data_IF_246103072967
#
_entry.id   IF_246103072967
#
_cell.length_a   1.000
_cell.length_b   1.000
_cell.length_c   1.000
_cell.angle_alpha   90.00
_cell.angle_beta   90.00
_cell.angle_gamma   90.00
#
_symmetry.space_group_name_H-M   'P 1'
#
loop_
_entity.id
_entity.type
_entity.pdbx_description
1 polymer ?
#
# COMPACT_ATOMS: atom_id res chain seq x y z
N UNK A 1 -6.95 -31.24 1.12
CA UNK A 1 -6.65 -29.98 0.15
C UNK A 1 -6.78 -28.69 1.61
N UNK A 2 -7.94 -29.07 2.73
CA UNK A 2 -7.66 -28.05 3.82
C UNK A 2 -6.93 -27.88 4.80
N UNK A 3 -5.96 -29.25 4.71
CA UNK A 3 -4.79 -29.77 5.98
C UNK A 3 -3.94 -28.97 4.93
N UNK A 4 -3.70 -29.08 3.94
CA UNK A 4 -2.25 -28.41 3.08
C UNK A 4 -2.37 -27.44 3.44
N UNK A 5 -3.26 -26.42 3.03
CA UNK A 5 -3.27 -24.84 3.05
C UNK A 5 -3.26 -24.84 5.20
N UNK A 6 -3.61 -25.28 5.84
CA UNK A 6 -3.29 -24.77 7.04
C UNK A 6 -1.43 -25.01 6.98
N UNK A 7 -1.27 -26.34 6.73
CA UNK A 7 0.27 -26.52 6.99
C UNK A 7 1.00 -25.06 6.25
N UNK A 8 0.82 -25.30 5.17
CA UNK A 8 1.15 -23.99 4.48
C UNK A 8 1.16 -23.06 5.05
N UNK A 9 0.48 -22.17 5.57
CA UNK A 9 -0.25 -20.84 5.94
C UNK A 9 0.56 -21.07 7.51
N UNK A 10 0.66 -22.00 8.36
CA UNK A 10 1.15 -22.03 9.37
C UNK A 10 2.69 -21.76 9.10
N UNK A 11 3.71 -22.73 8.23
CA UNK A 11 5.09 -22.78 7.79
C UNK A 11 5.45 -22.03 7.08
N UNK A 12 4.63 -21.55 6.37
CA UNK A 12 5.38 -20.48 5.02
C UNK A 12 4.69 -19.07 4.87
N UNK A 13 3.99 -18.68 5.77
CA UNK A 13 2.95 -17.38 5.36
C UNK A 13 3.54 -16.11 5.49
N UNK A 14 5.08 -16.26 6.46
CA UNK A 14 6.14 -15.23 6.19
C UNK A 14 6.40 -15.08 4.89
N UNK A 15 7.19 -15.99 4.05
CA UNK A 15 7.90 -15.75 3.19
C UNK A 15 6.34 -15.51 1.60
N UNK A 16 5.79 -16.67 2.08
CA UNK A 16 4.98 -16.36 0.91
C UNK A 16 4.13 -15.06 0.77
N UNK A 17 3.77 -13.99 1.87
CA UNK A 17 3.51 -12.81 2.24
C UNK A 17 4.68 -12.06 1.92
N UNK A 18 5.93 -11.94 2.00
CA UNK A 18 7.30 -11.04 1.33
C UNK A 18 6.91 -11.40 0.06
N UNK A 19 6.65 -12.13 -0.82
CA UNK A 19 7.18 -12.60 -2.56
C UNK A 19 6.13 -11.92 -3.02
N UNK A 20 4.55 -12.27 -2.04
CA UNK A 20 3.78 -12.14 -2.90
C UNK A 20 3.64 -9.95 -2.81
N UNK A 21 3.92 -9.36 -1.47
CA UNK A 21 4.07 -8.32 -1.63
C UNK A 21 5.49 -7.61 -2.91
N UNK A 22 6.29 -8.38 -3.01
CA UNK A 22 7.28 -7.94 -3.64
C UNK A 22 6.60 -8.02 -5.14
N UNK A 23 5.77 -9.18 -5.52
CA UNK A 23 5.30 -9.46 -7.46
C UNK A 23 4.62 -7.85 -7.45
N UNK A 24 3.63 -8.00 -6.38
CA UNK A 24 2.98 -6.70 -6.37
C UNK A 24 3.57 -5.56 -6.43
N UNK A 25 4.71 -5.20 -5.92
CA UNK A 25 5.39 -3.45 -5.85
C UNK A 25 6.31 -3.93 -7.44
N UNK A 26 6.68 -4.60 -7.71
CA UNK A 26 7.36 -5.32 -9.50
C UNK A 26 6.68 -5.04 -10.30
N UNK A 27 4.90 -5.73 -10.32
CA UNK A 27 3.97 -5.65 -11.39
C UNK A 27 3.60 -4.16 -11.30
N UNK A 28 3.28 -2.95 -10.77
CA UNK A 28 3.18 -1.85 -10.21
C UNK A 28 4.41 -1.11 -10.68
N UNK A 29 5.62 -1.10 -10.78
CA UNK A 29 6.51 -0.30 -11.43
C UNK A 29 6.80 -0.86 -13.13
N UNK A 30 6.63 -2.34 -13.05
CA UNK A 30 6.50 -2.70 -14.96
C UNK A 30 5.56 -1.74 -15.03
N UNK A 31 4.08 -1.62 -15.21
CA UNK A 31 3.14 -1.04 -15.46
C UNK A 31 3.27 0.42 -15.54
N UNK A 32 3.97 0.95 -14.73
CA UNK A 32 4.27 2.32 -14.79
C UNK A 32 5.14 2.88 -16.05
N UNK A 33 6.16 1.80 -16.55
CA UNK A 33 7.09 1.79 -17.44
C UNK A 33 6.48 1.28 -18.85
N UNK A 34 5.29 0.45 -18.74
CA UNK A 34 5.10 -0.27 -19.46
C UNK A 34 3.88 1.24 -20.67
N UNK A 35 2.81 1.95 -19.20
CA UNK A 35 2.00 2.45 -19.46
C UNK A 35 2.23 4.10 -19.59
N UNK A 36 3.98 4.41 -19.46
CA UNK A 36 4.02 5.29 -19.18
C UNK A 36 3.11 5.98 -18.27
N UNK A 37 2.90 6.11 -17.25
CA UNK A 37 2.01 6.52 -15.94
C UNK A 37 3.02 7.12 -15.14
N UNK A 38 2.55 8.28 -14.70
CA UNK A 38 3.36 9.15 -13.50
C UNK A 38 2.48 8.65 -12.20
N UNK A 39 3.00 7.97 -11.20
CA UNK A 39 2.54 7.47 -10.31
C UNK A 39 2.29 8.61 -9.10
N UNK A 40 0.92 8.93 -8.79
CA UNK A 40 0.87 9.49 -7.90
C UNK A 40 1.40 9.27 -6.41
N UNK A 41 1.63 10.47 -5.73
CA UNK A 41 2.33 10.71 -4.71
C UNK A 41 1.56 9.57 -3.72
N UNK A 42 -0.11 9.18 -3.27
CA UNK A 42 -0.78 8.39 -2.82
C UNK A 42 -0.08 7.21 -3.42
N UNK A 43 0.24 6.53 -4.86
CA UNK A 43 0.64 5.52 -5.30
C UNK A 43 1.87 5.09 -5.12
N UNK A 44 2.61 6.17 -4.81
CA UNK A 44 4.15 5.78 -4.08
C UNK A 44 4.12 5.19 -2.73
N UNK A 45 3.62 6.01 -1.85
CA UNK A 45 3.09 5.57 -0.55
C UNK A 45 2.39 4.63 -0.15
N UNK A 46 1.39 4.01 -0.94
CA UNK A 46 1.09 2.75 -0.90
C UNK A 46 2.25 1.69 -1.33
N UNK A 47 2.89 2.08 -2.13
CA UNK A 47 4.73 0.88 -2.35
C UNK A 47 4.89 0.76 -1.43
N UNK A 48 5.23 1.87 -0.86
CA UNK A 48 5.96 1.99 0.54
C UNK A 48 5.46 1.05 1.55
N UNK A 49 4.17 0.89 1.90
CA UNK A 49 3.40 -0.15 2.60
C UNK A 49 3.37 -1.43 2.37
N UNK A 50 3.74 -1.59 1.12
CA UNK A 50 3.90 -3.17 0.79
C UNK A 50 5.49 -3.32 1.16
N UNK A 51 6.16 -2.63 1.14
CA UNK A 51 7.49 -2.46 1.57
C UNK A 51 7.98 -2.61 2.98
N UNK A 52 6.95 -1.92 3.65
CA UNK A 52 6.96 -2.33 4.69
C UNK A 52 6.18 -3.95 5.38
N UNK A 53 5.20 -4.43 4.79
CA UNK A 53 5.00 -5.56 4.88
C UNK A 53 6.01 -6.67 4.57
N UNK A 54 6.91 -6.34 3.82
CA UNK A 54 7.90 -6.51 3.18
C UNK A 54 9.02 -6.88 4.59
N UNK A 55 9.31 -6.12 4.89
CA UNK A 55 10.57 -5.77 5.87
C UNK A 55 9.34 -6.54 7.16
N UNK A 56 8.65 -6.29 7.53
CA UNK A 56 7.82 -6.76 9.09
C UNK A 56 7.43 -8.47 8.77
N UNK A 57 7.16 -8.68 7.45
CA UNK A 57 7.35 -10.22 7.29
C UNK A 57 8.66 -11.16 7.03
N UNK A 58 9.88 -10.50 6.86
CA UNK A 58 11.00 -10.72 7.00
C UNK A 58 11.86 -11.17 8.56
N UNK A 59 11.31 -10.01 9.52
CA UNK A 59 11.45 -9.98 10.58
C UNK A 59 10.69 -10.82 11.08
N UNK A 60 9.33 -10.63 10.87
CA UNK A 60 8.72 -12.43 11.58
C UNK A 60 9.40 -13.53 11.55
N UNK A 61 9.75 -13.89 10.12
CA UNK A 61 10.09 -14.83 9.82
C UNK A 61 11.54 -15.39 10.37
N UNK A 62 12.28 -14.08 11.08
CA UNK A 62 13.94 -13.94 12.06
C UNK A 62 13.10 -14.42 13.56
N UNK A 63 12.30 -14.07 13.56
CA UNK A 63 12.07 -13.55 15.23
C UNK A 63 10.86 -14.68 15.84
N UNK A 64 9.72 -14.91 15.09
CA UNK A 64 8.74 -15.82 15.42
C UNK A 64 7.99 -15.58 16.61
N UNK A 65 8.10 -14.39 17.00
CA UNK A 65 7.35 -13.47 18.01
C UNK A 65 6.05 -12.70 17.57
N UNK A 66 4.86 -13.34 18.43
CA UNK A 66 4.13 -12.45 18.59
C UNK A 66 4.06 -10.79 18.19
N UNK A 67 4.90 -9.83 18.82
CA UNK A 67 5.52 -8.72 18.17
C UNK A 67 5.74 -8.89 17.42
N UNK A 68 6.03 -9.38 16.19
CA UNK A 68 6.63 -9.17 15.15
C UNK A 68 5.18 -9.36 14.19
N UNK A 69 3.86 -10.24 14.33
CA UNK A 69 2.92 -10.26 13.45
C UNK A 69 1.87 -8.97 14.02
N UNK A 70 2.55 -7.92 15.46
CA UNK A 70 1.60 -7.25 15.36
C UNK A 70 2.22 -5.92 14.67
N UNK A 71 3.50 -6.02 14.51
CA UNK A 71 4.57 -4.87 13.39
C UNK A 71 3.46 -5.19 11.86
N UNK A 72 3.34 -6.48 11.09
CA UNK A 72 2.68 -6.90 9.92
C UNK A 72 1.01 -6.61 10.15
N UNK A 73 0.20 -6.49 11.41
CA UNK A 73 -0.90 -5.80 11.75
C UNK A 73 -0.76 -4.18 11.55
N UNK A 74 -0.15 -3.40 11.93
CA UNK A 74 0.03 -2.18 11.91
C UNK A 74 0.58 -2.05 10.41
N UNK A 75 1.68 -2.06 9.83
CA UNK A 75 1.63 -2.01 8.50
C UNK A 75 0.44 -2.36 7.62
N UNK A 76 -0.33 -3.40 7.63
CA UNK A 76 -1.15 -3.52 6.90
C UNK A 76 -2.25 -2.93 7.27
N UNK A 77 -2.93 -1.86 8.39
CA UNK A 77 -3.64 -0.58 8.81
C UNK A 77 -3.20 0.24 7.99
N UNK A 78 -2.10 0.94 7.96
CA UNK A 78 -1.33 1.47 7.63
C UNK A 78 -1.70 1.46 6.02
N UNK A 79 -1.29 0.38 5.17
CA UNK A 79 -2.17 0.39 4.09
C UNK A 79 -3.62 0.85 3.80
N UNK A 80 -4.32 0.08 4.46
CA UNK A 80 -5.83 0.00 4.44
C UNK A 80 -6.30 1.69 4.27
N UNK A 81 -5.29 2.53 5.75
CA UNK A 81 -5.56 4.17 5.48
C UNK A 81 -5.39 4.78 4.26
N UNK A 82 -4.29 4.50 3.72
CA UNK A 82 -3.67 4.82 2.59
C UNK A 82 -4.10 5.22 1.58
N UNK A 83 -4.73 3.58 1.17
CA UNK A 83 -5.47 3.29 -0.37
C UNK A 83 -6.86 3.65 0.42
N UNK A 84 -7.64 3.59 1.50
CA UNK A 84 -8.94 4.08 1.63
C UNK A 84 -9.16 5.34 1.40
N UNK A 85 -8.06 5.98 1.67
CA UNK A 85 -7.79 7.69 1.39
C UNK A 85 -7.93 8.35 0.36
N UNK A 86 -7.19 7.55 -0.81
CA UNK A 86 -6.73 7.50 -2.04
C UNK A 86 -8.45 7.20 -2.72
N UNK A 87 -9.09 5.94 -2.39
CA UNK A 87 -10.53 5.97 -3.35
C UNK A 87 -11.35 7.25 -3.28
N UNK A 88 -10.92 7.47 -1.43
CA UNK A 88 -12.24 8.80 -1.25
C UNK A 88 -11.94 9.67 -2.22
N UNK A 89 -10.19 10.46 -2.24
CA UNK A 89 -10.33 10.99 -3.26
C UNK A 89 -10.48 11.23 -4.39
N UNK A 90 -10.43 9.90 -5.27
CA UNK A 90 -11.04 9.63 -6.33
C UNK A 90 -12.71 9.84 -6.86
N UNK A 91 -13.15 10.07 -5.62
CA UNK A 91 -14.75 9.50 -5.86
C UNK A 91 -15.07 10.90 -5.49
N UNK A 92 -14.15 12.00 -5.40
CA UNK A 92 -14.76 13.76 -4.89
C UNK A 92 -15.24 14.38 -5.94
N UNK A 93 -15.58 15.77 -5.85
CA UNK A 93 -15.94 15.98 -7.41
C UNK A 93 -14.82 17.32 -7.44
N UNK A 94 -14.51 17.89 -8.55
CA UNK A 94 -14.01 18.73 -9.33
C UNK A 94 -13.86 19.63 -8.28
N UNK A 95 -14.75 20.77 -8.16
CA UNK A 95 -15.44 21.54 -6.70
C UNK A 95 -14.08 21.16 -5.70
N UNK A 96 -14.63 20.22 -4.97
CA UNK A 96 -14.09 19.77 -3.86
C UNK A 96 -12.48 19.51 -4.21
N UNK A 97 -12.02 18.82 -5.11
CA UNK A 97 -10.53 18.81 -5.37
C UNK A 97 -9.93 19.78 -5.63
N UNK A 98 -10.41 20.97 -6.12
CA UNK A 98 -9.56 22.30 -5.86
C UNK A 98 -10.07 23.06 -5.11
N UNK A 99 -10.16 22.57 -3.73
CA UNK A 99 -10.11 22.74 -2.34
C UNK A 99 -9.42 22.86 -1.74
N UNK A 100 -7.98 21.30 -2.07
CA UNK A 100 -7.44 20.65 -1.54
C UNK A 100 -6.41 21.21 -1.26
N UNK A 101 -5.53 21.35 -0.82
CA UNK A 101 -4.11 21.90 -0.61
C UNK A 101 -3.04 21.15 -0.80
N UNK A 102 -3.22 19.85 -1.44
CA UNK A 102 -2.07 18.92 -1.94
C UNK A 102 -1.41 19.75 -3.36
N UNK A 103 0.22 19.12 -3.53
CA UNK A 103 0.53 19.74 -4.50
C UNK A 103 0.36 18.16 -5.87
N UNK A 104 0.16 18.68 -6.72
CA UNK A 104 0.51 18.01 -8.19
C UNK A 104 1.64 17.41 -8.17
N UNK A 105 2.46 17.96 -7.64
CA UNK A 105 4.37 17.68 -7.84
C UNK A 105 4.59 15.90 -7.72
N UNK A 106 5.38 15.22 -8.11
CA UNK A 106 5.90 14.01 -7.75
C UNK A 106 6.56 13.96 -6.22
N UNK A 107 6.41 12.98 -5.62
CA UNK A 107 6.36 12.68 -4.54
C UNK A 107 8.16 12.67 -4.14
N UNK A 108 8.88 13.05 -5.03
CA UNK A 108 10.65 12.25 -4.89
C UNK A 108 10.75 14.52 -4.66
N UNK A 109 10.24 14.85 -5.50
CA UNK A 109 10.25 16.77 -5.95
C UNK A 109 9.80 17.26 -4.50
N UNK A 110 8.43 16.98 -3.98
CA UNK A 110 7.72 17.05 -2.71
C UNK A 110 9.27 17.04 -1.13
N UNK A 111 9.74 15.63 -1.62
CA UNK A 111 10.33 15.55 -0.59
C UNK A 111 11.91 16.20 -0.59
N UNK A 112 12.39 16.51 -1.67
CA UNK A 112 13.41 17.79 -1.89
C UNK A 112 13.69 19.03 -1.76
N UNK A 113 11.87 19.44 -1.73
CA UNK A 113 11.79 20.76 -1.28
C UNK A 113 11.42 20.85 0.17
N UNK A 114 11.04 20.22 0.70
CA UNK A 114 9.56 20.28 1.96
C UNK A 114 10.44 19.62 3.09
N UNK A 115 11.36 18.55 2.62
CA UNK A 115 11.60 17.38 3.71
C UNK A 115 10.28 16.01 3.79
N UNK A 116 10.86 15.01 4.38
CA UNK A 116 10.20 14.06 4.31
C UNK A 116 8.58 14.24 4.80
N UNK A 117 8.87 14.56 6.27
CA UNK A 117 7.38 14.59 6.71
C UNK A 117 6.64 15.61 6.42
N UNK A 118 7.15 16.75 5.89
CA UNK A 118 5.99 17.77 5.30
C UNK A 118 5.66 16.80 3.69
N UNK A 119 6.65 16.05 3.06
CA UNK A 119 5.93 15.43 1.90
C UNK A 119 4.84 14.47 1.96
N UNK A 120 5.03 13.53 2.89
CA UNK A 120 4.14 12.88 3.51
C UNK A 120 2.54 13.38 4.07
N UNK A 121 2.51 14.37 5.19
CA UNK A 121 1.80 15.54 5.29
C UNK A 121 1.05 15.62 4.04
N UNK A 122 1.73 16.80 3.41
CA UNK A 122 1.23 16.86 2.05
C UNK A 122 0.34 15.77 1.21
N UNK A 123 1.15 14.67 1.08
CA UNK A 123 0.47 13.59 0.25
C UNK A 123 -1.02 12.99 0.80
N UNK A 124 -0.98 12.71 2.16
CA UNK A 124 -1.87 12.44 2.72
C UNK A 124 -3.18 13.69 2.63
N UNK A 125 -2.78 15.18 2.75
CA UNK A 125 -3.88 16.21 2.13
C UNK A 125 -4.55 15.81 1.11
N UNK A 126 -3.70 14.86 0.56
CA UNK A 126 -4.45 15.13 -1.38
C UNK A 126 -4.17 16.05 -2.13
N UNK A 127 -4.49 15.56 -3.25
CA UNK A 127 -4.24 16.69 -4.27
C UNK A 127 -5.19 16.10 -6.11
N UNK A 128 -4.77 17.29 -6.50
CA UNK A 128 -5.90 16.51 -7.87
C UNK A 128 -4.98 15.83 -9.00
N UNK A 129 -3.61 15.19 -8.45
CA UNK A 129 -2.79 14.35 -9.31
C UNK A 129 -3.29 12.59 -8.52
N UNK A 130 -3.68 12.63 -7.20
CA UNK A 130 -4.54 11.66 -7.10
C UNK A 130 -5.75 11.04 -7.34
N UNK A 131 -6.46 11.98 -7.76
CA UNK A 131 -8.09 11.69 -8.59
C UNK A 131 -8.06 11.58 -9.51
N UNK A 132 -7.04 11.36 -10.16
CA UNK A 132 -6.64 10.32 -11.89
C UNK A 132 -6.70 8.81 -11.63
N UNK A 133 -7.69 8.15 -12.33
CA UNK A 133 -8.17 6.97 -11.80
C UNK A 133 -7.01 5.66 -12.94
N UNK A 134 -5.79 6.06 -12.58
CA UNK A 134 -4.89 5.38 -13.72
C UNK A 134 -5.25 4.11 -14.49
N UNK A 135 -4.69 3.03 -14.69
CA UNK A 135 -5.49 2.21 -15.67
C UNK A 135 -6.60 1.21 -14.52
N UNK A 136 -7.57 1.16 -14.73
CA UNK A 136 -8.45 0.25 -14.30
C UNK A 136 -9.10 -1.12 -15.52
N UNK A 137 -8.59 -1.86 -14.71
CA UNK A 137 -8.87 -3.56 -15.32
C UNK A 137 -10.62 -3.90 -14.75
N UNK A 138 -10.53 -4.19 -13.64
CA UNK A 138 -12.00 -4.60 -13.16
C UNK A 138 -12.35 -3.96 -11.71
N UNK A 139 -11.16 -3.53 -10.99
CA UNK A 139 -10.83 -2.32 -10.30
C UNK A 139 -10.10 -1.52 -10.42
N UNK A 140 -9.68 -0.60 -9.78
CA UNK A 140 -8.20 0.18 -9.94
C UNK A 140 -7.24 0.47 -9.29
N UNK A 141 -5.91 0.90 -9.19
CA UNK A 141 -5.07 0.35 -8.60
C UNK A 141 -5.10 0.74 -6.76
N UNK A 142 -6.18 1.60 -6.39
CA UNK A 142 -6.19 1.80 -5.14
C UNK A 142 -7.08 0.66 -4.68
N UNK A 143 -8.31 -0.09 -5.10
CA UNK A 143 -9.01 -0.35 -4.95
C UNK A 143 -8.14 -2.46 -4.41
N UNK A 144 -7.55 -2.58 -5.46
CA UNK A 144 -6.58 -3.89 -5.49
C UNK A 144 -5.55 -3.42 -4.31
N UNK A 145 -4.88 -2.37 -3.86
CA UNK A 145 -4.40 -2.01 -2.95
C UNK A 145 -5.50 -2.87 -1.78
N UNK A 146 -6.39 -2.01 -1.29
CA UNK A 146 -6.97 -2.04 -0.39
C UNK A 146 -7.59 -3.57 0.14
N UNK A 147 -8.20 -4.27 -1.20
CA UNK A 147 -8.39 -5.83 -0.77
C UNK A 147 -6.40 -6.48 -0.49
N UNK A 148 -5.84 -6.49 -0.84
CA UNK A 148 -4.25 -6.93 -0.47
C UNK A 148 -4.22 -6.39 1.03
N UNK A 149 -4.32 -5.27 1.25
CA UNK A 149 -4.28 -4.81 2.63
C UNK A 149 -5.07 -5.50 3.58
N UNK A 150 -6.45 -5.82 3.43
CA UNK A 150 -6.99 -6.14 4.31
C UNK A 150 -7.29 -7.58 4.34
N UNK A 151 -7.01 -8.19 3.21
CA UNK A 151 -6.51 -9.87 3.13
C UNK A 151 -5.07 -9.81 4.20
N UNK A 152 -4.07 -9.20 4.29
CA UNK A 152 -3.08 -9.06 5.08
C UNK A 152 -3.06 -9.08 6.88
N UNK A 153 -4.10 -7.75 6.54
CA UNK A 153 -4.81 -8.08 8.02
C UNK A 153 -5.52 -8.63 8.80
N UNK A 154 -6.22 -9.42 8.14
CA UNK A 154 -7.37 -10.48 8.60
C UNK A 154 -6.33 -11.72 9.04
N UNK A 155 -5.37 -12.31 8.04
CA UNK A 155 -4.05 -13.09 7.92
C UNK A 155 -3.16 -12.79 9.01
N UNK A 156 -2.71 -11.50 9.21
CA UNK A 156 -2.28 -11.20 10.27
C UNK A 156 -2.64 -11.29 11.55
N UNK A 157 -3.29 -10.94 11.88
CA UNK A 157 -4.66 -10.76 12.78
C UNK A 157 -4.63 -12.35 13.51
N UNK A 158 -5.14 -12.96 12.65
CA UNK A 158 -5.40 -14.60 13.12
C UNK A 158 -4.00 -15.51 13.51
N UNK A 159 -2.92 -14.74 13.43
CA UNK A 159 -1.19 -14.78 13.85
C UNK A 159 -0.94 -14.30 15.35
N UNK A 160 -1.49 -13.16 15.48
CA UNK A 160 -1.68 -12.86 16.51
C UNK A 160 -2.35 -13.62 17.88
N UNK A 161 -3.65 -13.86 17.47
CA UNK A 161 -4.63 -14.36 18.41
C UNK A 161 -4.12 -15.68 18.63
#
# INVERSE_FOLDING_TARGET
MLNLIKEVYQNYFEIASAMFASLVIVLAYILDKVFFLQACAMCILTRYAFGLIILTSLISYMLKSKFSYLLMVLSSSFGIFITSKQIYIQNLTVEELSSLSGCGMPFHTMVDYFGLIDAITRTLAGGPSCAEDGMRFILNFAEWGLVFFVFYFILSLKKVV
#
